data_IF_816200670252
#
_entry.id   IF_816200670252
#
_cell.length_a   1.000
_cell.length_b   1.000
_cell.length_c   1.000
_cell.angle_alpha   90.00
_cell.angle_beta   90.00
_cell.angle_gamma   90.00
#
_symmetry.space_group_name_H-M   'P 1'
#
loop_
_entity.id
_entity.type
_entity.pdbx_description
1 polymer ?
#
# COMPACT_ATOMS: atom_id res chain seq x y z
N UNK A 1 5.07 -8.79 -14.77
CA UNK A 1 4.73 -7.81 -13.78
C UNK A 1 3.90 -7.99 -12.62
N UNK A 2 3.77 -7.59 -11.26
CA UNK A 2 3.03 -8.28 -9.78
C UNK A 2 2.72 -7.18 -9.22
N UNK A 3 1.77 -6.46 -8.89
CA UNK A 3 1.31 -5.74 -8.01
C UNK A 3 0.51 -6.83 -6.57
N UNK A 4 0.72 -6.48 -5.35
CA UNK A 4 0.35 -6.77 -4.06
C UNK A 4 -0.48 -5.58 -3.57
N UNK A 5 -1.91 -6.29 -3.08
CA UNK A 5 -2.89 -5.03 -2.54
C UNK A 5 -3.05 -5.58 -1.27
N UNK A 6 -2.80 -4.53 -0.18
CA UNK A 6 -2.60 -5.03 0.93
C UNK A 6 -3.93 -4.78 1.69
N UNK A 7 -4.68 -5.12 2.40
CA UNK A 7 -6.08 -5.38 3.17
C UNK A 7 -5.49 -5.49 4.30
N UNK A 8 -5.75 -3.72 5.08
CA UNK A 8 -5.28 -3.68 6.69
C UNK A 8 -6.94 -3.43 7.12
N UNK A 9 -8.41 -4.34 6.98
CA UNK A 9 -9.22 -4.55 7.64
C UNK A 9 -9.16 -5.55 8.54
N UNK A 10 -9.63 -5.49 10.08
CA UNK A 10 -9.94 -6.65 11.07
C UNK A 10 -11.02 -7.66 9.95
N UNK A 11 -11.56 -7.48 9.22
CA UNK A 11 -12.24 -7.91 8.42
C UNK A 11 -11.74 -8.24 6.82
N UNK A 12 -11.29 -9.70 6.58
CA UNK A 12 -10.74 -10.37 5.26
C UNK A 12 -11.72 -10.15 4.27
N UNK A 13 -13.35 -10.18 3.79
CA UNK A 13 -13.71 -9.81 3.03
C UNK A 13 -14.94 -8.70 3.45
N UNK A 14 -14.60 -7.49 3.34
CA UNK A 14 -15.20 -6.23 4.39
C UNK A 14 -15.15 -5.04 3.16
N UNK A 15 -15.59 -4.10 3.55
CA UNK A 15 -15.79 -2.77 2.34
C UNK A 15 -13.84 -2.63 1.64
N UNK A 16 -13.26 -2.63 2.35
CA UNK A 16 -11.48 -2.45 1.91
C UNK A 16 -11.04 -3.88 1.01
N UNK A 17 -11.67 -4.39 1.30
CA UNK A 17 -11.24 -5.98 0.09
C UNK A 17 -12.45 -5.94 -0.63
N UNK A 18 -13.16 -5.02 -0.74
CA UNK A 18 -13.87 -4.56 -1.74
C UNK A 18 -13.73 -3.87 -2.81
N UNK A 19 -13.08 -2.87 -2.31
CA UNK A 19 -12.26 -1.26 -3.19
C UNK A 19 -10.81 -2.13 -3.94
N UNK A 20 -10.31 -3.09 -2.96
CA UNK A 20 -8.78 -3.29 -3.46
C UNK A 20 -9.14 -4.55 -4.63
N UNK A 21 -10.42 -5.34 -4.69
CA UNK A 21 -11.00 -6.08 -6.13
C UNK A 21 -11.43 -5.06 -7.11
N UNK A 22 -12.30 -3.98 -6.92
CA UNK A 22 -11.78 -3.40 -8.09
C UNK A 22 -10.49 -2.90 -8.54
N UNK A 23 -9.80 -1.97 -7.86
CA UNK A 23 -7.90 -2.05 -8.50
C UNK A 23 -7.82 -3.30 -9.22
N UNK A 24 -7.67 -4.29 -8.25
CA UNK A 24 -7.37 -5.96 -9.03
C UNK A 24 -7.90 -6.52 -10.48
N UNK A 25 -9.44 -5.83 -10.39
CA UNK A 25 -10.07 -6.62 -11.61
C UNK A 25 -9.47 -5.40 -13.43
N UNK A 26 -8.90 -4.20 -12.69
CA UNK A 26 -8.69 -3.43 -13.91
C UNK A 26 -7.07 -3.70 -13.97
N UNK A 27 -5.97 -3.87 -13.12
CA UNK A 27 -5.02 -4.81 -13.37
C UNK A 27 -5.08 -5.61 -14.55
N UNK A 28 -5.63 -6.95 -13.63
CA UNK A 28 -6.10 -8.28 -14.05
C UNK A 28 -6.48 -8.17 -15.56
N UNK A 29 -7.26 -7.06 -15.97
CA UNK A 29 -7.51 -6.67 -17.64
C UNK A 29 -6.24 -6.13 -18.52
N UNK A 30 -5.07 -5.69 -17.35
CA UNK A 30 -3.96 -5.36 -18.52
C UNK A 30 -2.85 -6.31 -18.23
N UNK A 31 -3.15 -7.55 -17.93
CA UNK A 31 -2.21 -8.65 -17.48
C UNK A 31 -1.66 -8.82 -16.65
N UNK A 32 -1.28 -7.90 -15.93
CA UNK A 32 -0.75 -7.38 -14.57
C UNK A 32 -1.36 -8.52 -13.58
N UNK A 33 -0.23 -9.91 -12.66
CA UNK A 33 -0.60 -10.36 -11.77
C UNK A 33 -0.42 -9.36 -10.46
N UNK A 34 -2.00 -9.92 -9.41
CA UNK A 34 -2.03 -9.53 -9.01
C UNK A 34 -2.80 -10.33 -7.66
N UNK A 35 -2.20 -9.85 -6.65
CA UNK A 35 -2.52 -11.21 -5.08
C UNK A 35 -3.03 -10.00 -3.66
N UNK A 36 -4.12 -10.03 -3.50
CA UNK A 36 -4.60 -9.09 -2.45
C UNK A 36 -4.10 -10.19 -0.67
N UNK A 37 -3.46 -9.17 -0.53
CA UNK A 37 -2.67 -10.15 1.02
C UNK A 37 -3.33 -9.64 2.12
N UNK A 38 -3.84 -9.83 3.07
CA UNK A 38 -4.85 -9.79 4.56
C UNK A 38 -3.59 -9.13 5.70
N UNK A 39 -2.98 -8.22 5.50
CA UNK A 39 -2.19 -7.61 6.72
C UNK A 39 -3.48 -7.20 7.70
N UNK A 40 -4.26 -7.10 7.75
CA UNK A 40 -5.06 -6.96 9.22
C UNK A 40 -5.61 -7.76 10.14
N UNK A 41 -4.16 -9.55 9.82
CA UNK A 41 -4.02 -10.19 10.73
C UNK A 41 -2.62 -9.30 11.68
N UNK A 42 -1.87 -8.55 11.49
CA UNK A 42 -0.86 -8.15 12.28
C UNK A 42 -1.55 -7.20 13.54
N UNK A 43 -0.94 -7.80 14.68
CA UNK A 43 -1.85 -7.43 15.81
C UNK A 43 -0.67 -6.80 16.54
N UNK A 44 0.89 -6.90 16.66
CA UNK A 44 1.91 -6.61 17.48
C UNK A 44 2.39 -5.28 16.71
N UNK A 45 2.49 -4.04 17.28
CA UNK A 45 3.48 -2.89 16.87
C UNK A 45 4.66 -2.53 16.78
N UNK A 46 5.06 -1.99 16.28
CA UNK A 46 6.71 -2.23 15.95
C UNK A 46 7.35 -1.64 17.40
N UNK A 47 8.32 -2.73 17.55
CA UNK A 47 8.84 -2.76 18.90
C UNK A 47 10.35 -1.60 18.82
N UNK A 48 10.58 -1.34 18.11
CA UNK A 48 11.76 -0.25 17.79
C UNK A 48 13.34 -1.01 18.08
N UNK A 49 13.21 -2.65 17.85
CA UNK A 49 14.32 -2.84 18.49
C UNK A 49 15.82 -2.98 17.49
N UNK A 50 15.15 -2.70 16.48
CA UNK A 50 16.10 -2.39 15.34
C UNK A 50 16.71 -4.15 15.07
N UNK A 51 16.55 -5.02 15.03
CA UNK A 51 16.32 -6.38 14.65
C UNK A 51 16.16 -6.49 13.37
N UNK A 52 15.75 -6.14 12.39
CA UNK A 52 15.55 -5.53 11.09
C UNK A 52 16.72 -5.44 10.14
N UNK A 53 16.97 -4.19 10.79
CA UNK A 53 18.02 -3.75 10.35
C UNK A 53 19.34 -4.76 9.78
N UNK A 54 19.55 -5.92 11.12
CA UNK A 54 20.67 -6.57 10.92
C UNK A 54 20.37 -7.82 10.30
N UNK A 55 19.05 -8.32 10.55
CA UNK A 55 18.66 -9.77 9.96
C UNK A 55 17.37 -9.56 8.45
N UNK A 56 17.48 -8.08 8.32
CA UNK A 56 16.51 -8.05 7.38
C UNK A 56 15.29 -8.76 7.29
N UNK A 57 14.99 -9.00 8.70
CA UNK A 57 12.92 -9.70 8.67
C UNK A 57 12.36 -8.56 10.40
N UNK A 58 11.37 -9.22 10.11
CA UNK A 58 11.06 -8.52 11.89
C UNK A 58 11.13 -9.28 12.39
N UNK A 59 11.82 -9.20 14.11
CA UNK A 59 11.66 -10.01 15.38
C UNK A 59 10.34 -10.94 15.17
N UNK A 60 9.29 -9.96 15.45
CA UNK A 60 8.11 -11.13 15.60
C UNK A 60 7.99 -11.74 14.35
N UNK A 61 7.30 -12.98 14.23
CA UNK A 61 7.23 -13.95 13.16
C UNK A 61 6.00 -14.06 12.80
N UNK A 62 5.13 -13.34 12.12
CA UNK A 62 3.84 -13.35 11.90
C UNK A 62 3.75 -12.81 10.31
N UNK A 63 2.40 -12.36 9.77
CA UNK A 63 1.93 -11.89 8.61
C UNK A 63 2.88 -11.04 7.94
N UNK A 64 3.44 -10.28 8.19
CA UNK A 64 4.44 -8.91 8.56
C UNK A 64 6.02 -9.59 7.35
N UNK A 65 6.38 -10.85 8.37
CA UNK A 65 7.73 -11.62 7.46
C UNK A 65 7.41 -12.09 6.29
N UNK A 66 5.70 -12.88 6.08
CA UNK A 66 5.61 -13.31 4.88
C UNK A 66 5.50 -12.49 3.70
N UNK A 67 4.91 -11.63 4.07
CA UNK A 67 4.71 -9.68 3.51
C UNK A 67 5.83 -9.79 3.11
N UNK A 68 6.90 -9.44 3.68
CA UNK A 68 8.58 -8.75 3.29
C UNK A 68 8.95 -9.95 1.65
N UNK A 69 8.75 -11.05 2.11
CA UNK A 69 9.14 -12.05 0.82
C UNK A 69 8.26 -11.09 -0.36
N UNK A 70 6.82 -11.14 -0.04
CA UNK A 70 6.60 -10.95 -1.67
C UNK A 70 6.57 -9.66 -2.24
N UNK A 71 7.09 -8.73 -0.92
CA UNK A 71 7.71 -7.43 -1.52
C UNK A 71 9.01 -7.40 -2.29
N UNK A 72 9.83 -8.21 -2.10
CA UNK A 72 10.99 -8.23 -3.03
C UNK A 72 10.38 -8.76 -4.47
N UNK A 73 9.80 -9.42 -4.73
CA UNK A 73 9.06 -9.82 -6.50
C UNK A 73 7.88 -8.91 -6.69
N UNK A 74 7.51 -8.15 -6.17
CA UNK A 74 6.37 -7.37 -6.70
C UNK A 74 7.17 -5.79 -7.32
N UNK A 75 6.21 -5.62 -8.35
CA UNK A 75 6.70 -4.53 -8.90
C UNK A 75 6.02 -3.03 -8.75
N UNK A 76 4.46 -3.15 -8.00
CA UNK A 76 3.84 -2.09 -7.09
C UNK A 76 3.16 -2.31 -5.91
N UNK A 77 2.67 -1.89 -5.68
CA UNK A 77 1.66 -1.92 -4.04
C UNK A 77 0.48 -0.92 -4.29
N UNK A 78 -0.66 -1.56 -3.31
CA UNK A 78 -2.05 -0.98 -2.36
C UNK A 78 -1.93 -1.29 -1.33
N UNK A 79 -2.15 0.13 -0.90
CA UNK A 79 -2.01 -0.24 0.65
C UNK A 79 -3.72 0.22 0.89
N UNK A 80 -4.52 -0.61 1.57
CA UNK A 80 -6.26 -0.34 1.68
C UNK A 80 -6.03 -0.31 3.28
N UNK A 81 -6.36 0.29 4.11
CA UNK A 81 -7.45 0.81 5.42
C UNK A 81 -8.77 1.06 5.42
N UNK A 82 -9.76 0.42 6.15
CA UNK A 82 -10.77 0.91 6.30
C UNK A 82 -10.07 2.23 8.03
N UNK A 83 -11.54 3.24 7.74
CA UNK A 83 -11.58 4.47 8.80
C UNK A 83 -11.95 3.73 9.99
N UNK A 84 -10.46 3.88 11.41
CA UNK A 84 -11.05 4.16 12.61
C UNK A 84 -10.60 4.97 12.95
N UNK A 85 -11.98 5.43 13.63
CA UNK A 85 -11.59 6.78 15.08
C UNK A 85 -10.95 8.18 13.84
N UNK A 86 -10.79 8.38 12.65
CA UNK A 86 -10.49 9.10 12.05
C UNK A 86 -8.88 9.16 11.35
N UNK A 87 -8.73 8.14 11.74
CA UNK A 87 -7.78 7.37 11.01
C UNK A 87 -7.18 5.95 10.52
N UNK A 88 -5.98 5.24 9.80
CA UNK A 88 -5.85 4.04 9.49
C UNK A 88 -5.98 2.71 10.94
N UNK A 89 -6.68 1.76 10.63
CA UNK A 89 -6.77 1.07 11.40
C UNK A 89 -5.49 0.19 12.07
N UNK A 90 -5.50 0.95 13.70
CA UNK A 90 -4.19 0.02 14.58
C UNK A 90 -3.62 -1.33 13.79
N UNK A 91 -4.56 -2.34 13.31
CA UNK A 91 -3.53 -3.50 12.28
C UNK A 91 -2.96 -2.50 11.11
N UNK A 92 -3.45 -2.15 10.09
CA UNK A 92 -2.60 -1.50 8.69
C UNK A 92 -1.24 -1.03 9.66
N UNK A 93 -1.23 0.19 10.32
CA UNK A 93 -0.24 1.19 11.13
C UNK A 93 0.79 -0.07 11.23
N UNK A 94 0.28 -0.89 12.51
CA UNK A 94 1.20 -2.26 13.17
C UNK A 94 1.56 -3.10 11.91
N UNK A 95 1.11 -3.35 11.16
CA UNK A 95 1.42 -3.56 9.51
C UNK A 95 2.69 -3.11 8.67
N UNK A 96 2.45 -1.64 8.62
CA UNK A 96 3.00 -0.97 7.90
C UNK A 96 4.34 -0.39 8.74
N UNK A 97 4.13 0.11 10.18
CA UNK A 97 5.69 0.03 10.65
C UNK A 97 6.67 -1.13 10.60
N UNK A 98 6.02 -2.15 10.41
CA UNK A 98 7.07 -3.18 10.84
C UNK A 98 7.68 -3.83 9.09
N UNK A 99 6.62 -3.73 8.75
CA UNK A 99 6.66 -4.01 6.56
C UNK A 99 7.85 -2.82 6.12
N UNK A 100 7.17 -1.58 6.72
CA UNK A 100 8.20 -0.26 6.28
C UNK A 100 9.69 -0.43 6.75
N UNK A 101 9.97 -0.69 7.79
CA UNK A 101 11.52 -0.89 8.57
C UNK A 101 11.97 -1.96 8.18
N UNK A 102 11.49 -3.21 7.85
CA UNK A 102 11.71 -4.50 7.62
C UNK A 102 12.64 -4.32 5.84
N UNK A 103 11.66 -3.68 5.08
CA UNK A 103 11.55 -3.92 3.86
C UNK A 103 11.94 -2.50 2.97
N UNK A 104 12.42 -1.42 3.58
CA UNK A 104 12.08 -0.48 2.52
C UNK A 104 13.13 -0.15 1.84
N UNK A 105 14.08 -1.17 1.49
CA UNK A 105 15.04 -1.16 0.17
C UNK A 105 14.54 -2.08 -0.31
N UNK A 106 13.71 -2.53 -0.47
CA UNK A 106 12.75 -3.20 -1.48
C UNK A 106 11.44 -2.30 -2.03
N UNK A 107 10.94 -1.20 -1.42
CA UNK A 107 9.72 -0.23 -1.90
C UNK A 107 10.56 0.78 -2.85
N UNK A 108 11.49 0.76 -2.43
CA UNK A 108 11.95 2.53 -2.95
C UNK A 108 11.64 2.24 -4.62
N UNK A 109 11.02 3.60 -5.01
CA UNK A 109 10.80 4.03 -6.66
C UNK A 109 9.54 2.26 -6.89
N UNK A 110 9.18 1.34 -6.29
CA UNK A 110 7.96 0.72 -6.79
C UNK A 110 6.88 1.74 -6.78
N UNK A 111 6.12 2.13 -7.57
CA UNK A 111 4.73 2.55 -7.58
C UNK A 111 3.58 2.19 -6.58
N UNK A 112 2.82 3.01 -6.03
CA UNK A 112 1.49 2.71 -4.76
C UNK A 112 1.06 3.58 -4.99
N UNK A 113 -0.47 2.93 -4.39
CA UNK A 113 -1.13 3.56 -4.30
C UNK A 113 -2.01 3.56 -2.51
N UNK A 114 -2.59 4.66 -2.27
CA UNK A 114 -3.41 4.31 -0.60
C UNK A 114 -4.50 4.57 -1.38
N UNK A 115 -5.50 3.36 -0.05
CA UNK A 115 -7.02 3.33 0.01
C UNK A 115 -7.51 3.87 1.03
N UNK A 116 -8.53 4.36 1.04
CA UNK A 116 -9.37 4.48 2.88
C UNK A 116 -10.80 3.66 2.09
N UNK A 117 -11.54 3.00 3.05
CA UNK A 117 -12.89 2.35 3.46
C UNK A 117 -13.77 3.08 4.21
N UNK A 118 -14.58 3.93 4.33
CA UNK A 118 -15.15 4.26 5.68
C UNK A 118 -16.95 4.49 5.48
N UNK A 119 -17.95 4.47 6.30
CA UNK A 119 -19.12 4.62 6.60
C UNK A 119 -19.13 6.25 5.48
N UNK A 120 -18.58 7.38 6.70
CA UNK A 120 -18.83 8.49 6.50
C UNK A 120 -17.70 9.40 6.78
N UNK A 121 -17.10 9.38 7.42
CA UNK A 121 -16.24 11.06 7.71
C UNK A 121 -14.38 10.12 8.40
N UNK A 122 -13.72 10.84 8.10
CA UNK A 122 -12.52 10.69 8.31
C UNK A 122 -11.43 9.90 7.38
N UNK A 123 -11.65 9.99 6.34
CA UNK A 123 -11.16 9.36 4.85
C UNK A 123 -9.79 9.62 4.60
N UNK A 124 -10.07 11.67 4.56
CA UNK A 124 -8.76 12.47 3.76
C UNK A 124 -8.04 12.23 5.11
N UNK A 125 -7.91 12.14 6.29
CA UNK A 125 -6.87 12.35 7.53
C UNK A 125 -6.33 10.81 7.50
N UNK A 126 -7.13 9.65 6.88
CA UNK A 126 -6.71 8.24 7.28
C UNK A 126 -5.79 8.39 5.72
N UNK A 127 -6.10 8.78 4.63
CA UNK A 127 -5.43 8.77 3.29
C UNK A 127 -3.92 9.34 3.82
N UNK A 128 -3.75 10.89 4.33
CA UNK A 128 -2.70 11.61 4.94
C UNK A 128 -1.82 10.73 5.88
N UNK A 129 -2.36 10.05 6.72
CA UNK A 129 -1.76 8.99 7.61
C UNK A 129 -1.38 8.00 6.58
N UNK A 130 -1.59 6.79 6.06
CA UNK A 130 -0.90 6.27 4.96
C UNK A 130 0.00 6.92 3.62
N UNK A 131 -0.36 7.77 3.43
CA UNK A 131 0.87 8.63 2.23
C UNK A 131 2.11 8.74 3.04
N UNK A 132 2.44 8.85 4.15
CA UNK A 132 3.64 8.88 5.15
C UNK A 132 4.18 7.87 4.37
N UNK A 133 4.42 6.57 4.58
CA UNK A 133 4.88 5.71 4.66
C UNK A 133 5.15 5.03 3.12
N UNK A 134 4.55 5.65 2.10
CA UNK A 134 5.55 5.81 0.62
C UNK A 134 6.34 7.22 0.58
N UNK A 135 5.60 7.96 0.78
CA UNK A 135 6.48 9.23 1.07
C UNK A 135 7.90 9.14 1.48
N UNK A 136 8.72 8.83 2.65
CA UNK A 136 9.53 8.57 3.09
C UNK A 136 10.53 7.89 2.29
N UNK A 137 9.61 6.97 1.55
CA UNK A 137 10.52 5.82 0.74
C UNK A 137 10.61 5.70 -0.72
N UNK A 138 10.46 7.44 -0.98
CA UNK A 138 10.59 7.92 -2.39
C UNK A 138 9.57 7.08 -3.56
N UNK A 139 8.66 6.05 -3.31
CA UNK A 139 7.72 5.30 -3.98
C UNK A 139 6.35 6.21 -4.95
N UNK A 140 6.45 6.31 -6.39
CA UNK A 140 5.77 6.97 -7.49
C UNK A 140 4.04 6.43 -6.32
N UNK A 141 3.48 7.53 -6.14
CA UNK A 141 1.50 7.85 -5.68
C UNK A 141 1.08 7.70 -6.74
N UNK A 142 -0.05 6.72 -7.33
CA UNK A 142 -0.35 6.90 -8.33
C UNK A 142 -2.12 7.17 -7.78
N UNK A 143 -2.52 7.71 -8.15
CA UNK A 143 -3.99 8.29 -7.97
C UNK A 143 -4.86 8.44 -9.01
N UNK A 144 -6.27 8.02 -8.54
CA UNK A 144 -7.79 8.40 -9.06
C UNK A 144 -7.79 9.68 -10.03
N UNK A 145 -8.97 10.23 -10.47
CA UNK A 145 -9.69 11.54 -10.15
C UNK A 145 -9.99 12.41 -9.40
N UNK A 146 -10.06 11.36 -7.96
CA UNK A 146 -10.24 12.09 -6.57
C UNK A 146 -9.57 11.40 -5.48
N UNK A 147 -9.89 11.82 -4.48
CA UNK A 147 -9.41 10.86 -3.14
C UNK A 147 -9.32 9.80 -3.02
N UNK A 148 -8.47 8.89 -2.91
CA UNK A 148 -8.66 7.25 -2.97
C UNK A 148 -9.60 6.87 -1.83
N UNK A 149 -10.68 6.71 -1.84
CA UNK A 149 -11.91 6.30 -0.89
C UNK A 149 -12.83 5.97 -1.78
N UNK A 150 -13.89 4.77 -0.82
CA UNK A 150 -15.15 4.36 -0.85
C UNK A 150 -15.80 4.36 0.37
N UNK A 151 -17.11 4.76 0.05
CA UNK A 151 -18.03 5.14 1.07
C UNK A 151 -18.91 3.62 1.22
N UNK A 152 -19.16 3.25 2.24
CA UNK A 152 -20.19 1.68 2.88
C UNK A 152 -19.62 1.23 4.00
N UNK A 153 -21.03 0.70 4.88
CA UNK A 153 -20.72 0.06 5.91
C UNK A 153 -20.34 -1.56 5.54
N UNK A 154 -21.05 -1.93 4.48
CA UNK A 154 -21.10 -3.33 3.90
C UNK A 154 -20.59 -3.22 2.32
N UNK A 155 -19.82 -4.68 2.23
CA UNK A 155 -19.13 -4.56 0.84
C UNK A 155 -20.10 -4.11 -0.47
N UNK A 156 -21.55 -4.12 0.04
CA UNK A 156 -22.80 -4.26 -0.62
C UNK A 156 -22.93 -2.52 -1.21
N UNK A 157 -22.89 -1.90 -0.02
CA UNK A 157 -23.17 -0.72 0.48
C UNK A 157 -22.06 -0.11 -0.47
N UNK A 158 -20.99 -0.72 -0.43
CA UNK A 158 -19.47 0.04 -0.99
C UNK A 158 -19.36 -0.18 -3.11
N UNK A 159 -20.31 -1.26 -3.14
CA UNK A 159 -20.28 -1.32 -4.65
C UNK A 159 -21.52 -0.25 -5.16
N UNK A 160 -22.99 0.17 -4.24
CA UNK A 160 -23.26 1.25 -4.41
C UNK A 160 -22.45 2.71 -4.61
N UNK A 161 -21.26 3.08 -3.85
CA UNK A 161 -20.51 4.11 -4.53
C UNK A 161 -19.81 4.16 -5.07
N UNK A 162 -20.46 4.74 -6.49
CA UNK A 162 -20.26 4.66 -7.89
C UNK A 162 -18.96 5.65 -8.11
N UNK A 163 -19.00 6.79 -7.21
CA UNK A 163 -17.91 7.24 -7.65
C UNK A 163 -16.60 6.81 -7.23
N UNK A 164 -16.86 6.42 -5.78
CA UNK A 164 -15.43 5.68 -4.99
C UNK A 164 -15.15 4.59 -5.94
N UNK A 165 -15.60 3.64 -6.75
CA UNK A 165 -15.66 2.55 -7.20
C UNK A 165 -15.08 3.34 -8.64
N UNK A 166 -15.69 4.44 -9.07
CA UNK A 166 -14.66 4.87 -10.44
C UNK A 166 -13.54 5.57 -10.19
N UNK A 167 -13.04 5.75 -9.13
CA UNK A 167 -11.64 6.41 -8.64
C UNK A 167 -11.20 4.52 -8.30
N UNK A 168 -11.41 3.63 -7.79
CA UNK A 168 -10.66 2.16 -7.76
C UNK A 168 -10.18 2.02 -9.04
N UNK A 169 -10.83 1.60 -9.92
CA UNK A 169 -11.05 1.60 -11.77
C UNK A 169 -10.23 2.82 -12.27
N UNK A 170 -9.97 3.69 -11.41
CA UNK A 170 -8.90 4.69 -12.17
C UNK A 170 -7.67 4.32 -11.60
N UNK A 171 -7.39 4.16 -10.29
CA UNK A 171 -6.23 3.86 -9.86
C UNK A 171 -5.33 2.40 -10.78
N UNK A 172 -6.05 1.73 -10.85
CA UNK A 172 -6.18 0.17 -11.46
C UNK A 172 -5.07 0.45 -12.85
N UNK A 173 -5.92 1.40 -13.60
CA UNK A 173 -5.70 2.10 -14.86
C UNK A 173 -4.09 2.73 -15.01
N UNK A 174 -4.50 3.42 -13.61
CA UNK A 174 -3.23 4.35 -14.36
C UNK A 174 -1.65 3.79 -13.70
N UNK A 175 -1.67 2.80 -12.52
CA UNK A 175 -1.42 1.77 -11.85
C UNK A 175 -0.58 0.77 -13.34
N UNK A 176 -1.53 0.22 -14.29
CA UNK A 176 -0.79 -0.24 -15.18
C UNK A 176 -0.37 0.12 -16.48
N UNK A 177 -0.70 1.66 -16.25
CA UNK A 177 -0.42 2.09 -17.29
C UNK A 177 1.43 2.66 -17.03
N UNK A 178 1.44 3.00 -15.96
CA UNK A 178 2.88 3.53 -15.43
C UNK A 178 3.55 2.69 -15.40
N UNK A 179 3.68 1.01 -14.80
CA UNK A 179 4.23 0.12 -14.69
C UNK A 179 4.91 -0.25 -16.15
N UNK A 180 3.83 -0.25 -16.76
CA UNK A 180 3.80 -0.32 -18.32
C UNK A 180 5.26 0.75 -19.15
N UNK A 181 4.99 1.70 -18.74
CA UNK A 181 6.12 2.44 -19.03
C UNK A 181 7.63 2.54 -18.48
N UNK A 182 7.59 2.25 -17.12
CA UNK A 182 8.43 1.86 -16.41
C UNK A 182 9.30 0.66 -17.03
N UNK A 183 9.00 -0.36 -17.13
CA UNK A 183 9.09 -1.46 -18.01
C UNK A 183 9.60 -1.56 -19.18
N UNK A 184 9.11 -0.27 -20.21
CA UNK A 184 9.57 -0.02 -21.52
C UNK A 184 10.82 0.94 -21.29
N UNK A 185 10.42 2.20 -19.87
CA UNK A 185 11.87 2.95 -20.30
C UNK A 185 13.32 1.82 -19.44
N UNK A 186 13.19 0.95 -18.42
CA UNK A 186 13.85 -0.01 -18.39
C UNK A 186 14.69 -0.48 -19.37
N UNK A 187 13.63 -1.42 -20.35
CA UNK A 187 13.99 -2.39 -21.58
C UNK A 187 14.77 -0.90 -22.37
N UNK A 188 14.52 0.20 -22.54
CA UNK A 188 15.35 1.05 -23.20
C UNK A 188 16.71 2.21 -22.86
N UNK A 189 17.15 1.16 -21.42
CA UNK A 189 18.46 1.74 -20.61
C UNK A 189 17.79 2.64 -20.00
N UNK A 190 16.78 3.62 -19.52
CA UNK A 190 16.49 3.76 -18.42
C UNK A 190 16.32 3.29 -17.28
N UNK A 191 17.62 3.13 -16.47
CA UNK A 191 17.85 3.03 -15.39
C UNK A 191 17.00 4.03 -13.70
N UNK A 192 16.87 3.07 -12.63
CA UNK A 192 16.48 3.81 -11.56
C UNK A 192 17.40 4.97 -10.93
N UNK A 193 17.36 5.73 -10.58
CA UNK A 193 18.54 6.97 -9.83
C UNK A 193 18.94 5.73 -8.78
N UNK A 194 20.50 6.31 -9.11
CA UNK A 194 21.30 5.97 -7.29
C UNK A 194 20.12 6.36 -6.07
N UNK A 195 21.02 5.89 -4.87
CA UNK A 195 20.16 6.63 -3.78
C UNK A 195 21.38 7.45 -3.22
N UNK A 196 20.70 8.15 -3.29
CA UNK A 196 21.93 9.32 -2.01
C UNK A 196 22.40 8.38 -0.69
N UNK A 197 23.62 9.01 0.23
CA UNK A 197 24.04 8.51 1.44
C UNK A 197 23.17 9.16 2.16
N UNK A 198 22.13 8.61 3.35
CA UNK A 198 21.25 9.40 4.22
C UNK A 198 21.66 10.36 4.80
N UNK A 199 21.66 11.78 4.98
CA UNK A 199 22.37 12.77 6.05
C UNK A 199 21.03 12.77 7.07
N UNK A 200 21.74 12.71 8.00
CA UNK A 200 20.94 13.23 9.16
C UNK A 200 20.99 13.84 10.33
N UNK A 201 20.53 15.03 10.15
CA UNK A 201 20.24 15.73 11.09
C UNK A 201 20.07 15.37 12.86
N UNK A 202 20.78 15.55 13.38
CA UNK A 202 20.27 15.48 14.97
C UNK A 202 20.32 16.78 15.47
N UNK A 203 19.03 17.56 16.27
CA UNK A 203 19.47 18.90 17.01
C UNK A 203 19.21 18.87 18.00
N UNK A 204 19.84 17.58 18.73
CA UNK A 204 20.17 17.56 19.75
C UNK A 204 21.74 17.57 19.68
N UNK A 205 22.60 18.76 20.12
CA UNK A 205 23.87 19.36 20.67
C UNK A 205 24.31 19.26 22.33
#
# INVERSE_FOLDING_TARGET
MKVILFNGSPKKNGSTYTALCEIEKELNKEGIKTQIFHAGAATKGCLGCGYCRKEGKCITDDCVNEASLLVRDADAFVFGSPVHYAAASGMMTSFLDRLFYSSSSHLRLKPCAVVASCRRGGSTATLDQLLKYPEINEMPIVNGPYWSMVHGNTPEEVKNDLEGMQVMRSIGKNMAWLLKCIEKGEKAGINKPDAEEKIRTNFIR
#
